data_IF_542391081210
#
_entry.id   IF_542391081210
#
_cell.length_a   1.000
_cell.length_b   1.000
_cell.length_c   1.000
_cell.angle_alpha   90.00
_cell.angle_beta   90.00
_cell.angle_gamma   90.00
#
_symmetry.space_group_name_H-M   'P 1'
#
loop_
_entity.id
_entity.type
_entity.pdbx_description
1 polymer ?
#
# COMPACT_ATOMS: atom_id res chain seq x y z
N UNK A 1 4.82 -16.71 6.58
CA UNK A 1 4.09 -16.66 7.71
C UNK A 1 4.98 -15.65 8.48
N UNK A 2 4.48 -14.41 8.69
CA UNK A 2 5.07 -13.28 9.04
C UNK A 2 5.40 -13.88 10.48
N UNK A 3 6.37 -12.72 11.30
CA UNK A 3 7.43 -13.46 12.44
C UNK A 3 6.43 -12.70 13.31
N UNK A 4 5.87 -12.74 14.28
CA UNK A 4 5.33 -12.32 15.62
C UNK A 4 6.60 -11.10 15.75
N UNK A 5 6.15 -10.13 16.34
CA UNK A 5 6.63 -9.15 16.95
C UNK A 5 6.99 -8.55 18.98
N UNK A 6 8.06 -8.48 19.17
CA UNK A 6 8.09 -8.46 20.52
C UNK A 6 7.97 -7.30 20.95
N UNK A 7 7.02 -6.52 21.52
CA UNK A 7 6.94 -5.58 23.01
C UNK A 7 8.13 -5.12 23.21
N UNK A 8 8.80 -3.48 22.65
CA UNK A 8 9.60 -3.06 23.29
C UNK A 8 9.85 -3.52 24.72
N UNK A 9 8.88 -3.11 25.65
CA UNK A 9 8.63 -2.50 26.83
C UNK A 9 8.43 -3.55 27.75
N UNK A 10 7.44 -4.91 27.15
CA UNK A 10 6.94 -5.84 28.10
C UNK A 10 7.31 -7.58 27.83
N UNK A 11 8.26 -7.30 26.54
CA UNK A 11 8.43 -8.17 25.59
C UNK A 11 7.61 -9.38 25.58
N UNK A 12 6.15 -9.08 25.47
CA UNK A 12 5.34 -9.74 25.20
C UNK A 12 5.18 -10.15 23.58
N UNK A 13 4.78 -10.88 23.14
CA UNK A 13 4.29 -11.10 21.38
C UNK A 13 2.98 -10.60 21.29
N UNK A 14 2.80 -9.89 20.18
CA UNK A 14 2.23 -9.14 19.49
C UNK A 14 1.58 -9.59 18.27
N UNK A 15 0.44 -9.54 17.53
CA UNK A 15 0.16 -9.83 16.49
C UNK A 15 0.91 -9.07 15.39
N UNK A 16 1.46 -9.49 14.27
CA UNK A 16 1.81 -8.61 13.09
C UNK A 16 1.54 -7.36 12.81
N UNK A 17 0.20 -7.04 12.80
CA UNK A 17 -1.13 -6.30 12.50
C UNK A 17 -1.34 -5.38 13.93
N UNK A 18 -0.95 -5.62 15.37
CA UNK A 18 -1.51 -4.71 16.21
C UNK A 18 -0.75 -3.80 16.67
N UNK A 19 -1.07 -2.71 16.56
CA UNK A 19 -0.55 -1.26 16.74
C UNK A 19 -0.48 -1.20 18.52
N UNK A 20 -1.26 -1.64 18.82
CA UNK A 20 -1.28 -1.41 20.56
C UNK A 20 -1.10 -3.12 21.23
N UNK A 21 -0.62 -2.97 22.31
CA UNK A 21 0.24 -4.11 23.21
C UNK A 21 -0.98 -4.46 24.41
N UNK A 22 -1.65 -5.73 24.20
CA UNK A 22 -2.74 -6.14 24.72
C UNK A 22 -2.10 -6.52 26.14
N UNK A 23 -0.89 -6.41 26.48
CA UNK A 23 -0.52 -6.52 27.86
C UNK A 23 -0.14 -5.14 28.74
N UNK A 24 0.37 -4.44 27.85
CA UNK A 24 0.93 -3.20 28.67
C UNK A 24 0.43 -2.24 27.88
N UNK A 25 -0.32 -1.79 27.00
CA UNK A 25 -1.35 -1.14 26.25
C UNK A 25 -0.54 0.23 25.29
N UNK A 26 1.08 0.08 25.61
CA UNK A 26 1.66 0.50 24.47
C UNK A 26 1.32 0.60 23.05
N UNK A 27 1.56 2.13 22.49
CA UNK A 27 1.26 1.85 21.35
C UNK A 27 2.19 1.92 20.57
N UNK A 28 2.56 0.11 19.42
CA UNK A 28 3.94 0.18 19.05
C UNK A 28 3.69 0.27 17.50
N UNK A 29 3.76 1.64 16.50
CA UNK A 29 3.14 1.68 15.49
C UNK A 29 3.68 1.01 14.65
N UNK A 30 3.20 0.08 13.71
CA UNK A 30 3.34 -0.51 12.17
C UNK A 30 3.89 0.52 11.40
N UNK A 31 5.42 0.47 11.26
CA UNK A 31 6.39 1.10 10.66
C UNK A 31 6.04 0.26 9.03
N UNK A 32 4.93 0.61 8.40
CA UNK A 32 5.05 0.20 6.69
C UNK A 32 6.08 0.73 6.50
N UNK A 33 6.59 -0.69 5.10
CA UNK A 33 8.02 0.29 4.63
C UNK A 33 7.65 0.93 3.29
N UNK A 34 8.65 2.03 3.56
CA UNK A 34 8.56 2.97 2.12
C UNK A 34 7.91 2.90 1.43
N UNK A 35 8.44 1.68 0.45
CA UNK A 35 8.34 0.96 -0.77
C UNK A 35 6.84 0.66 -1.21
N UNK A 36 5.91 0.99 0.27
CA UNK A 36 4.51 0.67 -0.27
C UNK A 36 4.16 1.48 -1.37
N UNK A 37 3.94 2.71 -0.99
CA UNK A 37 3.59 3.77 -1.72
C UNK A 37 4.27 3.71 -3.29
N UNK A 38 4.72 3.81 -3.82
CA UNK A 38 5.55 4.02 -5.26
C UNK A 38 5.19 2.71 -5.93
N UNK A 39 5.33 1.43 -4.97
CA UNK A 39 4.47 0.09 -5.51
C UNK A 39 3.59 -0.25 -5.91
N UNK A 40 2.72 0.68 -4.65
CA UNK A 40 0.85 0.88 -5.08
C UNK A 40 0.67 1.70 -6.30
N UNK A 41 1.57 3.19 -6.72
CA UNK A 41 1.62 4.04 -7.78
C UNK A 41 1.68 3.24 -9.08
N UNK A 42 2.65 2.19 -9.01
CA UNK A 42 3.11 1.03 -10.63
C UNK A 42 2.07 0.27 -10.66
N UNK A 43 1.31 -0.13 -9.79
CA UNK A 43 0.55 -0.78 -10.17
C UNK A 43 -0.88 -0.74 -10.57
N UNK A 44 -1.26 0.75 -10.07
CA UNK A 44 -1.97 1.48 -10.25
C UNK A 44 -1.84 2.23 -11.80
N UNK A 45 -0.68 2.81 -11.88
CA UNK A 45 -0.77 2.81 -13.31
C UNK A 45 -0.62 2.36 -14.65
N UNK A 46 0.03 0.40 -14.32
CA UNK A 46 0.13 -0.57 -15.03
C UNK A 46 -1.31 -0.91 -15.28
N UNK A 47 -2.24 -0.32 -14.42
CA UNK A 47 -3.44 -1.13 -15.08
C UNK A 47 -4.01 -0.31 -15.45
N UNK A 48 -3.86 1.13 -15.30
CA UNK A 48 -4.78 2.02 -16.01
C UNK A 48 -4.14 2.24 -17.78
N UNK A 49 -2.88 1.69 -17.67
CA UNK A 49 -2.24 1.29 -19.36
C UNK A 49 -2.73 -0.12 -19.56
N UNK A 50 -3.03 -0.99 -19.10
CA UNK A 50 -4.02 -2.12 -19.64
C UNK A 50 -5.25 -1.97 -19.85
N UNK A 51 -6.21 -1.15 -19.23
CA UNK A 51 -7.25 -0.87 -19.23
C UNK A 51 -7.96 0.69 -20.12
N UNK A 52 -6.71 1.11 -20.31
CA UNK A 52 -7.23 2.35 -21.36
C UNK A 52 -7.09 2.07 -22.66
N UNK A 53 -8.17 2.08 -23.38
CA UNK A 53 -7.75 1.73 -24.86
C UNK A 53 -7.44 3.17 -25.38
N UNK A 54 -6.55 3.37 -25.32
CA UNK A 54 -5.70 4.60 -25.89
C UNK A 54 -6.13 4.70 -27.86
N UNK A 55 -6.77 4.00 -28.62
CA UNK A 55 -6.51 4.35 -29.75
C UNK A 55 -7.73 5.01 -29.72
N UNK A 56 -9.02 4.56 -29.29
CA UNK A 56 -10.30 5.25 -29.63
C UNK A 56 -9.98 6.54 -28.74
N UNK A 57 -9.33 6.87 -27.98
CA UNK A 57 -9.10 8.15 -27.12
C UNK A 57 -8.62 9.20 -27.85
N UNK A 58 -7.13 8.58 -28.19
CA UNK A 58 -6.67 9.53 -29.22
C UNK A 58 -7.63 10.04 -30.57
N UNK A 59 -8.29 8.92 -31.13
CA UNK A 59 -9.23 9.21 -32.07
C UNK A 59 -10.19 10.51 -31.91
N UNK A 60 -10.81 10.18 -30.78
CA UNK A 60 -11.64 11.01 -30.18
C UNK A 60 -11.10 12.11 -30.05
N UNK A 61 -10.02 12.87 -29.45
CA UNK A 61 -9.32 13.48 -28.98
C UNK A 61 -8.59 14.20 -30.49
N UNK A 62 -8.65 13.79 -31.67
CA UNK A 62 -8.30 14.06 -32.87
C UNK A 62 -8.75 14.61 -33.55
N UNK A 63 -10.44 14.59 -33.52
CA UNK A 63 -11.54 14.57 -33.99
C UNK A 63 -11.82 15.98 -33.30
N UNK A 64 -11.52 16.36 -31.82
CA UNK A 64 -12.19 17.40 -31.11
C UNK A 64 -11.63 18.70 -31.36
N UNK A 65 -10.21 18.58 -31.70
CA UNK A 65 -8.96 19.27 -31.53
C UNK A 65 -8.56 20.29 -32.92
N UNK A 66 -9.66 19.42 -33.92
CA UNK A 66 -9.16 20.08 -35.66
C UNK A 66 -10.58 20.60 -35.92
#
# INVERSE_FOLDING_TARGET
MAKPRKCPKCSTEIGIDDDICYACGENVPLTHPWYTLPLGGLIVLGLFWLLTDFDALIEYVSQHLN
#
